data_IF_563408443954
#
_entry.id   IF_563408443954
#
_cell.length_a   1.000
_cell.length_b   1.000
_cell.length_c   1.000
_cell.angle_alpha   90.00
_cell.angle_beta   90.00
_cell.angle_gamma   90.00
#
_symmetry.space_group_name_H-M   'P 1'
#
loop_
_entity.id
_entity.type
_entity.pdbx_description
1 polymer ?
#
# COMPACT_ATOMS: atom_id res chain seq x y z
N UNK A 1 35.98 -36.95 3.00
CA UNK A 1 36.40 -36.43 3.78
C UNK A 1 35.57 -35.98 4.65
N UNK A 2 35.14 -36.02 5.77
CA UNK A 2 33.91 -35.97 6.59
C UNK A 2 33.31 -34.15 6.81
N UNK A 3 32.70 -34.00 6.37
CA UNK A 3 31.87 -33.16 6.59
C UNK A 3 31.60 -32.43 7.90
N UNK A 4 31.94 -32.22 9.04
CA UNK A 4 31.52 -31.66 9.62
C UNK A 4 30.13 -30.66 9.88
N UNK A 5 28.77 -31.32 9.91
CA UNK A 5 27.44 -30.59 10.02
C UNK A 5 27.47 -30.23 11.34
N UNK A 6 28.71 -29.09 11.77
CA UNK A 6 28.24 -28.44 13.27
C UNK A 6 27.34 -27.21 12.60
N UNK A 7 26.24 -26.75 13.00
CA UNK A 7 25.80 -25.36 12.53
C UNK A 7 26.51 -24.38 12.87
N UNK A 8 27.08 -23.63 12.62
CA UNK A 8 27.85 -22.20 13.31
C UNK A 8 26.60 -21.66 13.63
N UNK A 9 26.99 -20.91 14.79
CA UNK A 9 25.96 -19.68 15.05
C UNK A 9 25.88 -18.67 14.14
N UNK A 10 26.42 -17.89 13.75
CA UNK A 10 26.33 -16.95 12.17
C UNK A 10 24.97 -17.49 11.33
N UNK A 11 24.89 -18.99 11.19
CA UNK A 11 24.00 -19.23 9.82
C UNK A 11 22.29 -19.98 11.43
N UNK A 12 22.69 -19.34 12.05
CA UNK A 12 20.97 -19.29 12.96
C UNK A 12 20.60 -18.12 12.97
N UNK A 13 19.17 -17.95 13.26
CA UNK A 13 17.86 -17.02 13.21
C UNK A 13 17.51 -16.83 14.95
N UNK A 14 17.36 -16.05 15.99
CA UNK A 14 16.46 -16.27 16.56
C UNK A 14 15.44 -15.58 16.85
N UNK A 15 14.49 -16.07 17.10
CA UNK A 15 13.38 -15.58 17.04
C UNK A 15 13.25 -14.93 18.23
N UNK A 16 12.58 -13.25 18.07
CA UNK A 16 11.97 -12.50 19.16
C UNK A 16 10.89 -12.37 19.68
N UNK A 17 9.82 -13.09 19.13
CA UNK A 17 8.40 -13.18 19.18
C UNK A 17 8.29 -14.40 20.79
N UNK A 18 8.78 -15.81 19.62
CA UNK A 18 8.66 -17.13 20.23
C UNK A 18 9.37 -17.71 20.76
N UNK A 19 9.90 -18.19 21.87
CA UNK A 19 11.12 -18.57 22.74
C UNK A 19 11.84 -19.94 21.93
N UNK A 20 11.11 -20.32 21.02
CA UNK A 20 11.69 -21.51 20.44
C UNK A 20 11.83 -21.33 19.10
N UNK A 21 11.56 -20.40 18.66
CA UNK A 21 11.88 -20.18 17.07
C UNK A 21 13.45 -19.77 17.13
N UNK A 22 13.83 -21.20 16.50
CA UNK A 22 15.25 -21.15 15.59
C UNK A 22 14.89 -21.64 14.05
N UNK A 23 15.64 -20.55 13.47
CA UNK A 23 16.02 -20.60 11.97
C UNK A 23 17.12 -21.00 11.60
N UNK A 24 17.36 -21.63 10.62
CA UNK A 24 18.56 -21.81 9.71
C UNK A 24 18.73 -21.02 7.81
N UNK A 25 19.70 -20.24 7.69
CA UNK A 25 20.07 -20.45 6.49
C UNK A 25 21.34 -21.21 6.34
N UNK A 26 21.24 -22.04 4.91
CA UNK A 26 21.94 -23.20 4.55
C UNK A 26 23.46 -22.03 3.67
N UNK A 27 23.49 -20.68 3.50
CA UNK A 27 24.28 -20.22 2.50
C UNK A 27 23.67 -20.43 1.10
N UNK A 28 23.05 -21.29 0.59
CA UNK A 28 22.68 -21.99 -0.62
C UNK A 28 21.93 -21.15 -1.77
N UNK A 29 20.47 -20.56 -0.75
CA UNK A 29 19.52 -20.55 -1.55
C UNK A 29 19.10 -18.76 -1.11
N UNK A 30 19.08 -17.97 -2.31
CA UNK A 30 18.94 -16.32 -1.96
C UNK A 30 17.56 -16.51 -3.00
N UNK A 31 16.52 -15.45 -2.32
CA UNK A 31 15.13 -15.76 -3.36
C UNK A 31 14.87 -14.12 -3.37
N UNK A 32 13.96 -13.95 -4.51
CA UNK A 32 13.47 -12.69 -4.63
C UNK A 32 12.11 -12.71 -3.54
N UNK A 33 11.85 -11.19 -3.41
CA UNK A 33 10.09 -11.17 -3.17
C UNK A 33 8.91 -12.29 -3.53
N UNK A 34 8.41 -12.90 -3.57
CA UNK A 34 7.22 -13.98 -3.99
C UNK A 34 6.38 -13.28 -4.31
N UNK A 35 5.87 -12.22 -4.14
CA UNK A 35 4.42 -11.47 -4.72
C UNK A 35 4.94 -10.92 -6.04
N UNK A 36 6.44 -10.39 -6.45
CA UNK A 36 6.32 -9.74 -7.44
C UNK A 36 7.76 -9.53 -8.52
N UNK A 37 8.60 -10.72 -7.36
CA UNK A 37 10.01 -10.64 -8.14
C UNK A 37 10.77 -9.36 -8.27
N UNK A 38 11.70 -9.48 -9.06
CA UNK A 38 13.34 -8.50 -9.16
C UNK A 38 12.26 -7.62 -9.70
N UNK A 39 11.87 -6.91 -9.91
CA UNK A 39 11.50 -6.33 -11.15
C UNK A 39 12.74 -5.35 -11.67
N UNK A 40 13.65 -6.04 -11.78
CA UNK A 40 14.87 -5.58 -12.34
C UNK A 40 15.83 -4.96 -11.12
N UNK A 41 15.46 -5.18 -10.22
CA UNK A 41 16.49 -4.60 -9.29
C UNK A 41 17.64 -5.30 -8.36
N UNK A 42 17.14 -6.48 -8.61
CA UNK A 42 17.93 -7.91 -8.28
C UNK A 42 17.82 -8.30 -6.49
N UNK A 43 16.61 -7.54 -6.19
CA UNK A 43 17.15 -7.64 -4.54
C UNK A 43 16.51 -9.14 -3.90
N UNK A 44 17.37 -9.42 -3.10
CA UNK A 44 17.43 -11.21 -2.62
C UNK A 44 17.60 -10.75 -0.96
N UNK A 45 16.63 -12.11 -0.42
CA UNK A 45 16.66 -12.63 0.77
C UNK A 45 16.69 -14.05 0.82
N UNK A 46 18.10 -14.17 2.40
CA UNK A 46 17.91 -15.11 2.74
C UNK A 46 16.71 -16.25 2.90
N UNK A 47 16.73 -17.59 2.05
CA UNK A 47 15.63 -18.33 2.65
C UNK A 47 16.09 -19.24 3.71
N UNK A 48 15.27 -19.08 5.33
CA UNK A 48 15.39 -19.35 6.33
C UNK A 48 14.59 -20.09 6.55
N UNK A 49 14.95 -22.08 7.20
CA UNK A 49 14.07 -22.74 7.77
C UNK A 49 13.81 -22.99 8.89
N UNK A 50 13.10 -23.02 9.20
CA UNK A 50 12.20 -23.29 10.87
C UNK A 50 12.98 -24.76 11.20
N UNK A 51 14.01 -25.13 12.23
CA UNK A 51 14.44 -25.90 12.54
C UNK A 51 13.99 -27.19 13.11
N UNK A 52 12.41 -26.89 13.67
CA UNK A 52 11.52 -27.31 14.35
C UNK A 52 10.37 -27.75 13.35
N UNK A 53 9.78 -26.91 12.50
CA UNK A 53 8.88 -27.45 12.02
C UNK A 53 9.21 -27.01 10.24
N UNK A 54 10.24 -27.27 9.88
CA UNK A 54 10.52 -27.32 8.54
C UNK A 54 10.32 -26.21 7.29
N UNK A 55 9.41 -25.26 7.53
CA UNK A 55 8.46 -24.36 7.23
C UNK A 55 9.88 -23.39 6.50
N UNK A 56 9.67 -22.71 5.50
CA UNK A 56 10.60 -21.79 5.26
C UNK A 56 9.74 -20.45 4.94
N UNK A 57 10.66 -19.53 5.34
CA UNK A 57 10.99 -18.08 5.69
C UNK A 57 11.45 -17.05 4.71
N UNK A 58 10.84 -15.98 3.58
CA UNK A 58 12.08 -15.54 3.44
C UNK A 58 11.64 -14.24 4.40
N UNK A 59 12.67 -12.94 4.35
CA UNK A 59 13.24 -12.04 5.26
C UNK A 59 12.95 -10.58 4.37
N UNK A 60 12.28 -9.64 5.81
CA UNK A 60 12.59 -8.10 5.08
C UNK A 60 13.37 -7.71 6.10
N UNK A 61 14.28 -6.73 5.45
CA UNK A 61 14.52 -6.06 6.19
C UNK A 61 14.36 -4.57 7.15
N UNK A 62 14.39 -4.48 8.41
CA UNK A 62 13.41 -3.01 9.18
C UNK A 62 14.41 -2.54 10.19
N UNK A 63 14.80 -1.14 10.48
CA UNK A 63 15.01 -0.36 11.21
C UNK A 63 13.86 -0.30 12.10
N UNK A 64 14.09 -1.05 13.73
CA UNK A 64 13.08 -1.70 14.52
C UNK A 64 13.84 -1.17 16.05
N UNK A 65 12.92 0.25 16.66
CA UNK A 65 13.56 0.54 17.89
C UNK A 65 12.53 -0.32 18.86
N UNK A 66 12.73 -0.05 20.49
CA UNK A 66 12.11 -0.90 21.48
C UNK A 66 10.52 -0.62 20.82
N UNK A 67 10.05 0.34 21.11
CA UNK A 67 8.48 0.57 20.87
C UNK A 67 8.13 0.24 19.69
N UNK A 68 8.30 0.34 18.17
CA UNK A 68 7.92 -0.41 17.03
C UNK A 68 8.06 -2.30 17.32
N UNK A 69 8.97 -2.37 18.11
CA UNK A 69 9.35 -3.78 18.40
C UNK A 69 8.08 -4.27 18.93
N UNK A 70 7.89 -3.85 20.05
CA UNK A 70 6.42 -3.85 21.11
C UNK A 70 5.33 -4.51 20.28
N UNK A 71 4.98 -3.26 19.73
CA UNK A 71 3.86 -3.16 18.81
C UNK A 71 3.74 -4.17 17.33
N UNK A 72 4.80 -4.08 16.75
CA UNK A 72 5.17 -5.80 15.80
C UNK A 72 4.61 -7.04 15.99
N UNK A 73 5.55 -7.21 17.33
CA UNK A 73 5.29 -8.56 17.98
C UNK A 73 3.51 -8.65 18.72
N UNK A 74 2.67 -7.96 19.04
CA UNK A 74 1.30 -7.88 18.93
C UNK A 74 1.07 -8.38 17.55
N UNK A 75 0.99 -7.77 16.39
CA UNK A 75 0.72 -7.45 15.37
C UNK A 75 1.18 -8.90 14.58
N UNK A 76 2.21 -9.49 14.87
CA UNK A 76 2.50 -11.14 14.64
C UNK A 76 1.57 -11.89 15.31
N UNK A 77 1.04 -11.76 16.83
CA UNK A 77 0.48 -12.79 17.53
C UNK A 77 -0.87 -12.66 17.31
N UNK A 78 -1.24 -11.76 16.69
CA UNK A 78 -2.58 -11.28 16.07
C UNK A 78 -2.55 -10.59 14.70
N UNK A 79 -3.03 -11.63 13.74
CA UNK A 79 -2.84 -11.88 12.52
C UNK A 79 -4.23 -11.35 12.39
N UNK A 80 -4.16 -10.36 10.82
CA UNK A 80 -5.74 -10.34 10.36
C UNK A 80 -5.62 -11.97 9.28
N UNK A 81 -7.08 -12.13 8.94
CA UNK A 81 -7.02 -13.19 7.80
C UNK A 81 -5.65 -12.84 6.61
N UNK A 82 -5.30 -13.98 6.62
CA UNK A 82 -3.75 -13.51 5.15
C UNK A 82 -4.30 -13.83 4.04
N UNK A 83 -5.85 -13.75 3.99
CA UNK A 83 -6.42 -13.93 2.15
C UNK A 83 -5.99 -12.89 1.16
N UNK A 84 -5.82 -11.45 2.08
CA UNK A 84 -5.74 -10.43 1.25
C UNK A 84 -4.45 -9.90 1.66
N UNK A 85 -3.59 -10.34 2.79
CA UNK A 85 -2.50 -9.15 2.84
C UNK A 85 -1.12 -10.25 3.19
N UNK A 86 0.21 -10.24 2.47
CA UNK A 86 1.00 -10.52 3.14
C UNK A 86 1.36 -9.95 4.88
N UNK A 87 2.34 -11.01 5.66
CA UNK A 87 1.87 -10.75 6.78
C UNK A 87 3.17 -11.35 7.83
N UNK A 88 3.65 -10.59 8.36
CA UNK A 88 4.84 -11.21 9.21
C UNK A 88 4.17 -12.28 9.96
N UNK A 89 5.19 -13.38 9.75
CA UNK A 89 4.63 -14.64 11.40
C UNK A 89 6.11 -14.40 12.27
N UNK A 90 7.00 -13.91 11.93
CA UNK A 90 7.95 -13.66 13.26
C UNK A 90 8.74 -12.54 12.98
N UNK A 91 9.84 -12.10 14.21
CA UNK A 91 10.58 -10.77 14.00
C UNK A 91 11.94 -11.86 14.64
N UNK A 92 13.05 -11.37 13.54
CA UNK A 92 14.23 -12.15 14.64
C UNK A 92 15.36 -10.80 14.20
N UNK A 93 16.34 -11.17 15.18
CA UNK A 93 17.95 -10.25 15.30
C UNK A 93 18.81 -10.09 14.29
N UNK A 94 18.85 -9.21 13.64
CA UNK A 94 20.34 -9.07 12.84
C UNK A 94 21.70 -9.04 12.81
N UNK A 95 22.98 -9.41 12.83
CA UNK A 95 24.00 -9.38 12.82
C UNK A 95 24.49 -8.46 11.59
N UNK A 96 25.32 -7.23 11.68
CA UNK A 96 25.58 -6.75 10.20
C UNK A 96 26.01 -7.97 9.31
N UNK A 97 26.68 -8.96 9.51
CA UNK A 97 27.01 -9.90 8.27
C UNK A 97 25.58 -10.41 7.65
N UNK A 98 24.16 -10.76 8.89
CA UNK A 98 23.34 -10.91 8.61
C UNK A 98 22.35 -9.94 7.67
N UNK A 99 22.88 -9.15 8.08
CA UNK A 99 21.96 -7.92 7.44
C UNK A 99 22.20 -7.50 6.34
N UNK A 100 23.80 -7.51 5.60
CA UNK A 100 24.55 -7.69 4.57
C UNK A 100 24.09 -8.63 3.63
N UNK A 101 23.40 -9.56 3.67
CA UNK A 101 23.01 -11.00 2.92
C UNK A 101 21.61 -10.39 2.74
N UNK A 102 20.91 -9.53 3.13
CA UNK A 102 19.53 -9.15 3.08
C UNK A 102 19.18 -8.22 2.03
N UNK A 103 18.55 -7.48 0.55
CA UNK A 103 17.99 -6.59 0.73
C UNK A 103 17.30 -5.94 0.23
N UNK A 104 16.07 -7.11 0.67
CA UNK A 104 14.99 -7.04 0.75
C UNK A 104 14.39 -6.00 2.22
N UNK A 105 13.33 -4.78 1.78
CA UNK A 105 12.85 -4.42 3.13
C UNK A 105 11.50 -4.08 3.13
N UNK A 106 10.94 -3.97 4.45
CA UNK A 106 9.38 -3.64 4.78
C UNK A 106 9.32 -2.09 4.15
N UNK A 107 9.73 -1.56 4.82
CA UNK A 107 9.53 0.27 4.00
C UNK A 107 10.22 0.30 2.74
N UNK A 108 9.11 1.23 2.05
CA UNK A 108 9.71 1.57 0.96
C UNK A 108 9.94 3.18 0.99
N UNK A 109 10.90 3.95 0.49
CA UNK A 109 10.99 5.65 0.25
C UNK A 109 10.43 5.70 -1.03
N UNK A 110 9.87 7.06 -0.71
CA UNK A 110 8.80 7.82 -1.97
C UNK A 110 9.36 9.09 -1.65
N UNK A 111 11.05 9.59 -1.86
CA UNK A 111 11.50 10.42 -1.66
C UNK A 111 12.46 10.80 -3.59
N UNK A 112 12.50 11.90 -3.60
CA UNK A 112 13.21 12.49 -4.84
C UNK A 112 14.27 11.72 -5.62
N UNK A 113 15.15 11.41 -4.05
CA UNK A 113 16.51 10.62 -3.93
C UNK A 113 16.33 9.05 -3.17
N UNK A 114 15.60 8.08 -3.36
CA UNK A 114 15.83 7.61 -2.74
C UNK A 114 17.34 6.81 -2.35
N UNK A 115 17.35 6.32 -1.22
CA UNK A 115 18.88 5.89 -0.55
C UNK A 115 18.92 4.25 -1.37
N UNK A 116 20.45 4.48 -1.50
CA UNK A 116 21.06 3.25 -2.18
C UNK A 116 20.78 1.83 -1.07
N UNK A 117 20.36 0.67 -1.33
CA UNK A 117 20.22 -0.12 -0.98
C UNK A 117 21.22 -0.72 -0.08
N UNK A 118 22.58 -0.45 -0.20
CA UNK A 118 23.97 -1.07 0.41
C UNK A 118 23.88 -0.40 1.09
N UNK A 119 23.39 1.03 1.49
CA UNK A 119 23.26 1.78 2.48
C UNK A 119 22.31 2.06 3.68
N UNK A 120 21.34 1.16 3.51
CA UNK A 120 20.32 1.28 4.06
C UNK A 120 20.23 0.18 5.01
N UNK A 121 20.36 0.63 6.50
CA UNK A 121 20.44 0.03 7.51
C UNK A 121 19.13 -0.30 7.99
N UNK A 122 19.37 -2.04 9.08
CA UNK A 122 18.45 -2.43 9.74
C UNK A 122 18.75 -3.42 10.58
N UNK A 123 18.20 -3.23 11.58
CA UNK A 123 19.08 -4.34 13.05
C UNK A 123 17.97 -5.39 13.05
N UNK A 124 16.74 -5.72 12.33
CA UNK A 124 16.27 -6.55 12.49
C UNK A 124 15.45 -6.79 10.95
N UNK A 125 14.75 -8.28 10.99
CA UNK A 125 13.75 -8.96 9.62
C UNK A 125 12.68 -9.22 10.50
N UNK A 126 11.76 -8.91 9.71
CA UNK A 126 10.52 -9.37 9.68
C UNK A 126 10.51 -11.35 8.70
N UNK A 127 9.70 -12.15 9.43
CA UNK A 127 10.19 -13.49 8.66
C UNK A 127 8.72 -13.42 8.23
N UNK A 128 8.61 -13.67 7.09
CA UNK A 128 7.14 -13.96 6.00
C UNK A 128 7.39 -15.35 5.28
N UNK A 129 6.30 -16.25 5.68
CA UNK A 129 6.14 -17.23 4.90
C UNK A 129 6.53 -17.39 3.52
N UNK A 130 7.55 -18.35 3.01
CA UNK A 130 7.80 -18.56 1.47
C UNK A 130 6.98 -19.25 0.19
N UNK A 131 6.24 -20.17 1.04
CA UNK A 131 5.57 -20.81 0.38
C UNK A 131 4.02 -20.70 -0.05
N UNK A 132 3.11 -20.47 -0.87
CA UNK A 132 1.59 -20.38 -0.85
C UNK A 132 1.72 -19.34 -2.05
N UNK A 133 1.89 -18.66 -2.50
CA UNK A 133 2.25 -17.56 -3.50
C UNK A 133 1.58 -17.91 -4.62
N UNK A 134 0.43 -17.63 -5.56
CA UNK A 134 0.34 -17.91 -6.81
C UNK A 134 1.09 -16.54 -7.51
N UNK A 135 1.58 -16.52 -8.86
CA UNK A 135 1.72 -16.18 -9.74
C UNK A 135 0.80 -14.61 -9.88
N UNK A 136 1.34 -13.20 -9.38
CA UNK A 136 0.62 -11.91 -9.25
C UNK A 136 2.07 -10.80 -9.63
N UNK A 137 0.61 -10.04 -10.68
CA UNK A 137 1.36 -8.73 -10.80
C UNK A 137 1.17 -7.27 -9.91
N UNK A 138 1.73 -6.64 -9.76
CA UNK A 138 1.53 -5.46 -9.44
C UNK A 138 0.26 -4.56 -10.16
N UNK A 139 -0.29 -3.25 -8.79
CA UNK A 139 -1.22 -2.21 -9.68
C UNK A 139 -0.09 -1.62 -10.83
N UNK A 140 0.99 -1.21 -10.68
CA UNK A 140 1.62 -0.70 -12.14
C UNK A 140 1.52 -1.10 -13.10
N UNK A 141 1.76 -2.77 -13.01
CA UNK A 141 1.92 -3.30 -14.24
C UNK A 141 0.78 -3.61 -14.69
N UNK A 142 -0.37 -3.89 -13.47
CA UNK A 142 -1.25 -4.17 -14.18
C UNK A 142 -2.34 -3.25 -15.20
N UNK A 143 -2.12 -1.93 -14.52
CA UNK A 143 -2.85 -0.65 -15.33
C UNK A 143 -1.78 -0.41 -16.49
N UNK A 144 -0.99 -0.45 -16.66
CA UNK A 144 -0.27 -0.41 -18.08
C UNK A 144 -0.83 -1.44 -18.78
N UNK A 145 -1.21 -2.39 -18.79
CA UNK A 145 -1.91 -3.30 -19.12
C UNK A 145 -3.62 -2.88 -20.07
N UNK A 146 -3.89 -2.14 -19.18
CA UNK A 146 -5.51 -1.61 -19.66
C UNK A 146 -4.89 -0.42 -20.19
N UNK A 147 -6.16 -0.42 -21.40
CA UNK A 147 -5.54 0.82 -22.37
C UNK A 147 -6.12 1.93 -21.90
N UNK A 148 -6.84 2.41 -21.10
CA UNK A 148 -7.63 3.08 -21.09
C UNK A 148 -8.20 3.44 -19.36
N UNK A 149 -7.93 3.99 -18.64
CA UNK A 149 -8.05 4.11 -17.43
C UNK A 149 -9.38 5.35 -17.38
N UNK A 150 -10.54 4.86 -17.11
CA UNK A 150 -11.89 5.17 -17.28
C UNK A 150 -13.23 4.24 -16.33
N UNK A 151 -13.61 5.02 -15.46
CA UNK A 151 -14.72 4.27 -15.12
C UNK A 151 -15.87 3.60 -16.01
N UNK A 152 -15.85 3.95 -17.32
CA UNK A 152 -16.60 3.36 -18.37
C UNK A 152 -16.11 1.66 -18.32
N UNK A 153 -14.67 1.74 -18.15
CA UNK A 153 -14.20 0.30 -18.41
C UNK A 153 -14.66 -0.93 -17.02
N UNK A 154 -15.11 -1.57 -17.42
CA UNK A 154 -15.21 -2.69 -16.63
C UNK A 154 -14.11 -3.04 -15.87
N UNK A 155 -13.05 -3.56 -16.09
CA UNK A 155 -12.00 -4.09 -15.87
C UNK A 155 -11.52 -2.81 -15.00
N UNK A 156 -11.22 -1.33 -14.86
CA UNK A 156 -10.93 -0.87 -13.87
C UNK A 156 -11.60 -0.50 -12.69
N UNK A 157 -13.68 -0.71 -13.20
CA UNK A 157 -14.38 -1.01 -11.71
C UNK A 157 -13.86 -2.23 -11.35
N UNK A 158 -14.04 -3.28 -11.86
CA UNK A 158 -13.30 -4.48 -11.46
C UNK A 158 -11.96 -4.25 -10.47
N UNK A 159 -11.17 -3.79 -10.82
CA UNK A 159 -10.00 -3.29 -9.82
C UNK A 159 -10.31 -2.46 -8.81
N UNK A 160 -10.89 -1.22 -9.21
CA UNK A 160 -11.57 -0.47 -8.16
C UNK A 160 -12.05 -1.45 -6.70
N UNK A 161 -13.12 -2.13 -7.16
CA UNK A 161 -14.12 -3.28 -6.36
C UNK A 161 -13.03 -4.45 -5.35
N UNK A 162 -11.69 -4.53 -6.23
CA UNK A 162 -10.93 -5.50 -5.63
C UNK A 162 -9.85 -5.22 -4.78
N UNK A 163 -9.59 -4.38 -4.90
CA UNK A 163 -8.64 -2.87 -4.22
C UNK A 163 -9.79 -2.67 -2.49
N UNK A 164 -10.65 -2.53 -2.83
CA UNK A 164 -11.79 -1.64 -1.94
C UNK A 164 -11.65 -3.13 -0.90
N UNK A 165 -12.30 -4.36 -2.03
CA UNK A 165 -12.69 -5.21 -0.74
C UNK A 165 -11.38 -5.77 -0.09
N UNK A 166 -9.94 -5.77 -0.77
CA UNK A 166 -8.99 -6.20 0.37
C UNK A 166 -8.18 -4.95 1.10
N UNK A 167 -8.94 -3.83 1.37
CA UNK A 167 -8.87 -3.07 2.45
C UNK A 167 -9.86 -3.25 3.27
N UNK A 168 -11.13 -3.13 2.44
CA UNK A 168 -12.43 -3.41 3.56
C UNK A 168 -12.03 -4.90 4.57
N UNK A 169 -11.17 -5.69 3.96
CA UNK A 169 -11.31 -6.95 4.82
C UNK A 169 -9.82 -6.50 5.90
N UNK A 170 -8.81 -6.02 5.84
CA UNK A 170 -8.07 -5.74 6.66
C UNK A 170 -8.37 -4.91 7.51
N UNK A 171 -9.13 -3.98 7.04
CA UNK A 171 -10.08 -2.75 8.42
C UNK A 171 -11.13 -3.92 9.28
N UNK A 172 -11.77 -4.87 8.53
CA UNK A 172 -12.28 -5.33 9.59
C UNK A 172 -11.95 -6.25 10.46
N UNK A 173 -10.62 -6.87 10.24
CA UNK A 173 -9.42 -7.75 11.18
C UNK A 173 -8.76 -6.46 11.81
N UNK A 174 -9.32 -4.93 11.47
CA UNK A 174 -8.58 -4.27 12.93
C UNK A 174 -7.55 -3.52 12.74
N UNK A 175 -7.20 -3.39 11.28
CA UNK A 175 -6.06 -2.68 10.94
C UNK A 175 -6.15 -1.58 10.13
N UNK A 176 -5.28 -0.99 9.90
CA UNK A 176 -5.23 0.44 8.88
C UNK A 176 -4.28 0.27 8.05
N UNK A 177 -4.68 0.08 6.68
CA UNK A 177 -3.42 0.34 5.59
C UNK A 177 -3.14 1.33 5.13
N UNK A 178 -1.77 2.15 5.57
CA UNK A 178 -1.93 3.81 4.84
C UNK A 178 -0.82 3.58 3.49
N UNK A 179 -0.44 2.50 3.08
CA UNK A 179 0.79 2.53 2.43
C UNK A 179 0.05 2.24 0.73
N UNK A 180 -0.80 2.88 0.55
CA UNK A 180 -1.96 3.45 -0.83
C UNK A 180 -1.25 3.79 -1.71
N UNK A 181 -0.06 2.54 -2.63
CA UNK A 181 0.55 3.25 -3.86
C UNK A 181 0.25 1.45 -4.52
N UNK A 182 0.87 2.20 -5.88
CA UNK A 182 0.14 0.72 -6.97
C UNK A 182 1.42 -0.16 -6.96
N UNK A 183 2.59 0.10 -6.47
CA UNK A 183 3.74 -0.46 -6.50
C UNK A 183 3.30 -1.78 -5.33
N UNK A 184 2.80 -1.82 -4.06
CA UNK A 184 2.26 -2.36 -3.19
C UNK A 184 0.59 -3.19 -3.41
N UNK A 185 -0.08 -2.74 -3.85
CA UNK A 185 -1.02 -3.66 -4.72
C UNK A 185 -1.06 -4.51 -5.37
N UNK A 186 -0.85 -6.19 -5.32
CA UNK A 186 -0.73 -6.99 -6.18
C UNK A 186 -1.87 -7.62 -6.67
N UNK A 187 -2.04 -7.94 -8.23
CA UNK A 187 -3.40 -8.80 -8.62
C UNK A 187 -3.05 -10.24 -9.12
N UNK A 188 -3.83 -10.99 -8.37
CA UNK A 188 -3.51 -12.32 -9.07
C UNK A 188 -4.38 -12.56 -10.01
N UNK A 189 -3.92 -13.80 -10.56
CA UNK A 189 -4.69 -14.08 -12.21
C UNK A 189 -6.56 -14.16 -11.98
N UNK A 190 -7.05 -14.74 -10.85
CA UNK A 190 -8.17 -14.41 -11.11
C UNK A 190 -8.85 -12.94 -10.73
N UNK A 191 -8.04 -12.35 -10.73
CA UNK A 191 -8.13 -10.30 -10.46
C UNK A 191 -8.36 -10.04 -9.09
N UNK A 192 -8.42 -11.21 -8.28
CA UNK A 192 -8.41 -10.71 -6.69
C UNK A 192 -7.12 -9.92 -6.30
N UNK A 193 -7.08 -8.89 -5.02
CA UNK A 193 -6.22 -8.14 -4.77
C UNK A 193 -5.39 -8.91 -3.26
N UNK A 194 -3.76 -8.51 -3.34
CA UNK A 194 -3.52 -8.79 -2.43
C UNK A 194 -2.22 -7.65 -1.71
N UNK A 195 -2.34 -7.29 -0.77
CA UNK A 195 -1.35 -6.32 -0.30
C UNK A 195 0.17 -6.79 0.42
N UNK A 196 0.90 -5.87 0.02
CA UNK A 196 2.29 -6.45 0.82
C UNK A 196 2.30 -5.67 2.01
N UNK A 197 2.96 -6.14 3.18
CA UNK A 197 2.61 -5.86 4.23
C UNK A 197 4.22 -4.63 4.14
N UNK A 198 3.72 -3.67 4.91
CA UNK A 198 4.60 -2.38 5.24
C UNK A 198 4.77 -1.91 7.04
N UNK A 199 5.92 -0.69 7.26
CA UNK A 199 5.87 0.00 7.64
C UNK A 199 4.27 0.76 8.40
N UNK A 200 3.64 0.89 7.13
CA UNK A 200 2.48 2.06 7.25
C UNK A 200 1.17 0.67 7.59
N UNK A 201 1.16 -0.13 7.67
CA UNK A 201 0.19 -0.76 8.71
C UNK A 201 0.21 -0.32 10.62
N UNK A 202 -1.24 -0.07 10.86
CA UNK A 202 -1.08 0.20 11.70
C UNK A 202 -2.51 -0.18 12.82
N UNK A 203 -2.63 -0.95 13.89
CA UNK A 203 -3.88 -1.33 14.38
C UNK A 203 -4.63 -0.41 14.72
N UNK A 204 -6.42 -0.71 15.10
CA UNK A 204 -7.10 0.44 15.41
C UNK A 204 -6.31 0.55 17.14
N UNK A 205 -5.86 -0.20 17.97
CA UNK A 205 -5.30 0.30 18.83
C UNK A 205 -4.47 1.39 19.03
N UNK A 206 -3.69 1.50 17.94
CA UNK A 206 -2.50 2.94 17.64
C UNK A 206 -2.96 4.02 17.59
N UNK A 207 -3.87 3.90 17.17
CA UNK A 207 -4.93 5.19 16.72
C UNK A 207 -5.82 5.70 17.82
N UNK A 208 -6.09 5.21 18.89
CA UNK A 208 -6.83 5.23 20.38
C UNK A 208 -5.56 5.37 21.56
N UNK A 209 -4.44 4.87 21.03
CA UNK A 209 -3.34 4.99 22.56
C UNK A 209 -2.83 6.65 22.54
N UNK A 210 -2.69 6.77 23.79
CA UNK A 210 -2.18 8.34 24.00
C UNK A 210 -0.88 8.45 23.24
N UNK A 211 -0.35 7.55 22.89
CA UNK A 211 0.67 7.25 21.91
C UNK A 211 0.62 7.32 20.49
N UNK A 212 -0.59 7.63 20.22
CA UNK A 212 -0.83 7.63 18.92
C UNK A 212 -0.35 8.42 17.20
N UNK A 213 -0.14 9.95 17.99
CA UNK A 213 0.65 10.79 17.18
C UNK A 213 1.77 10.30 17.44
N UNK A 214 3.06 10.25 18.18
CA UNK A 214 4.20 9.72 18.11
C UNK A 214 4.61 8.66 17.31
N UNK A 215 3.64 7.79 16.86
CA UNK A 215 3.91 6.58 16.82
C UNK A 215 3.14 6.51 15.02
N UNK A 216 1.99 6.63 15.00
CA UNK A 216 1.15 7.30 13.48
C UNK A 216 1.50 8.16 12.81
N UNK A 217 2.86 8.11 12.84
CA UNK A 217 3.57 9.25 11.89
C UNK A 217 4.48 8.56 11.27
N UNK A 218 4.48 9.54 9.95
CA UNK A 218 5.94 9.20 8.70
C UNK A 218 6.33 10.41 8.88
N UNK A 219 7.34 10.27 8.09
CA UNK A 219 8.42 11.79 7.17
C UNK A 219 7.87 11.76 6.33
N UNK A 220 7.96 12.99 5.20
CA UNK A 220 7.93 13.00 3.85
C UNK A 220 8.96 12.63 3.43
N UNK A 221 8.45 11.69 2.28
CA UNK A 221 9.42 10.27 1.80
C UNK A 221 8.92 8.78 2.63
N UNK A 222 8.36 9.14 3.26
CA UNK A 222 8.22 7.76 4.20
C UNK A 222 6.47 7.04 3.53
N UNK A 223 5.90 7.72 3.09
CA UNK A 223 4.27 7.61 2.75
C UNK A 223 4.54 7.80 0.81
N UNK A 224 3.17 7.47 0.27
CA UNK A 224 3.32 7.39 -0.93
C UNK A 224 2.61 9.02 -1.38
N UNK A 225 3.19 9.63 -1.59
CA UNK A 225 2.48 11.36 -2.08
C UNK A 225 1.68 11.35 -2.73
N UNK A 226 1.34 10.33 -3.93
CA UNK A 226 0.67 10.88 -5.36
C UNK A 226 -0.53 10.87 -4.20
N UNK A 227 -1.12 10.20 -3.29
CA UNK A 227 -2.55 9.82 -2.87
C UNK A 227 -2.75 10.55 -1.59
N UNK A 228 -1.61 11.09 -0.65
CA UNK A 228 -2.12 11.36 0.56
C UNK A 228 -2.62 12.39 0.81
N UNK A 229 -3.20 12.69 1.91
CA UNK A 229 -4.12 13.61 2.21
C UNK A 229 -3.18 15.25 2.51
N UNK A 230 -3.65 16.15 1.66
CA UNK A 230 -3.16 17.52 1.45
C UNK A 230 -2.74 17.81 2.83
N UNK A 231 -3.64 17.83 3.91
CA UNK A 231 -3.36 18.00 5.25
C UNK A 231 -2.31 17.08 5.77
N UNK A 232 -1.87 15.79 6.27
CA UNK A 232 -0.81 15.23 6.10
C UNK A 232 0.51 16.17 5.34
N UNK A 233 0.20 15.90 4.35
CA UNK A 233 1.46 16.65 3.27
C UNK A 233 2.41 17.88 3.79
N UNK A 234 1.22 18.68 3.98
CA UNK A 234 1.95 20.40 4.47
C UNK A 234 1.74 20.07 6.15
N UNK A 235 1.86 19.12 6.79
CA UNK A 235 1.99 19.15 8.61
C UNK A 235 0.99 19.88 9.45
N UNK A 236 0.28 20.00 8.77
CA UNK A 236 -1.11 20.20 9.27
C UNK A 236 -1.92 19.36 10.25
N UNK A 237 -1.73 17.62 9.74
CA UNK A 237 -1.97 16.67 10.43
C UNK A 237 -0.95 16.54 10.61
N UNK A 238 -0.73 15.88 11.79
CA UNK A 238 0.74 15.54 12.37
C UNK A 238 0.68 13.66 12.30
N UNK A 239 -0.42 13.06 12.73
CA UNK A 239 -0.55 11.79 12.46
C UNK A 239 -1.51 11.15 11.52
N UNK A 240 -1.20 10.19 10.80
CA UNK A 240 -2.27 9.37 10.49
C UNK A 240 -3.60 8.49 11.29
N UNK A 241 -4.76 9.05 10.58
CA UNK A 241 -6.00 8.50 10.89
C UNK A 241 -6.82 7.76 9.98
N UNK A 242 -7.83 7.44 10.61
CA UNK A 242 -8.78 6.41 9.53
C UNK A 242 -9.45 7.46 8.04
N UNK A 243 -9.11 8.73 8.57
CA UNK A 243 -9.54 10.04 7.50
C UNK A 243 -8.30 10.07 6.40
N UNK A 244 -7.43 9.75 7.04
CA UNK A 244 -5.61 9.53 5.80
C UNK A 244 -6.03 8.42 5.05
N UNK A 245 -6.17 7.17 5.13
CA UNK A 245 -6.02 6.18 4.76
C UNK A 245 -7.61 6.65 3.71
N UNK A 246 -8.78 6.58 4.17
CA UNK A 246 -10.09 7.05 3.83
C UNK A 246 -9.87 8.30 2.31
N UNK A 247 -9.20 8.53 2.43
CA UNK A 247 -8.73 10.13 1.79
C UNK A 247 -7.65 9.37 0.41
N UNK A 248 -6.68 9.16 1.16
CA UNK A 248 -5.69 8.30 -0.18
C UNK A 248 -6.17 7.22 -1.21
N UNK A 249 -7.64 6.38 -0.22
CA UNK A 249 -8.36 5.94 -1.17
C UNK A 249 -9.21 6.37 -2.30
N UNK A 250 -9.75 7.17 -1.51
CA UNK A 250 -10.60 8.40 -2.68
C UNK A 250 -9.77 8.82 -3.76
N UNK A 251 -8.66 9.53 -3.50
CA UNK A 251 -7.69 9.97 -4.54
C UNK A 251 -6.94 9.12 -5.51
N UNK A 252 -6.85 7.51 -5.25
CA UNK A 252 -6.71 6.58 -5.74
C UNK A 252 -7.69 5.86 -6.80
N UNK A 253 -8.99 5.94 -6.34
CA UNK A 253 -10.28 5.50 -7.11
C UNK A 253 -10.63 6.78 -8.58
N UNK A 254 -10.47 7.98 -7.72
CA UNK A 254 -10.43 9.14 -8.56
C UNK A 254 -9.24 8.80 -9.98
N UNK A 255 -8.04 8.59 -9.20
CA UNK A 255 -7.51 8.37 -10.48
C UNK A 255 -7.40 6.99 -11.19
N UNK A 256 -7.82 6.01 -10.97
CA UNK A 256 -8.50 5.12 -12.10
C UNK A 256 -9.59 5.21 -12.59
N UNK A 257 -10.32 6.54 -12.07
CA UNK A 257 -11.73 6.34 -12.86
C UNK A 257 -11.85 7.66 -13.60
N UNK A 258 -10.68 8.33 -14.14
CA UNK A 258 -10.04 9.42 -14.80
C UNK A 258 -9.30 9.54 -15.26
N UNK A 259 -8.21 8.85 -14.99
CA UNK A 259 -7.06 8.71 -15.67
C UNK A 259 -6.08 10.13 -15.01
N UNK A 260 -6.85 11.08 -14.55
CA UNK A 260 -6.08 11.99 -14.10
C UNK A 260 -6.04 12.48 -12.39
N UNK A 261 -5.08 13.07 -11.82
CA UNK A 261 -5.06 13.41 -10.23
C UNK A 261 -5.70 13.95 -10.10
N UNK A 262 -6.28 14.19 -8.53
CA UNK A 262 -7.47 14.59 -8.59
C UNK A 262 -7.33 16.80 -8.36
N UNK A 263 -6.10 17.26 -7.97
CA UNK A 263 -5.49 18.66 -8.04
C UNK A 263 -4.51 18.50 -9.41
N UNK A 264 -4.63 17.50 -9.91
CA UNK A 264 -3.78 18.24 -11.60
C UNK A 264 -4.16 18.47 -13.11
N UNK A 265 -4.56 20.06 -12.69
CA UNK A 265 -5.11 20.91 -13.59
C UNK A 265 -4.41 22.03 -14.20
N UNK A 266 -5.32 23.10 -14.25
CA UNK A 266 -4.40 24.04 -14.59
C UNK A 266 -3.22 24.74 -13.65
N UNK A 267 -3.59 24.65 -12.33
CA UNK A 267 -2.71 25.12 -11.20
C UNK A 267 -1.09 24.35 -11.31
N UNK A 268 -1.12 23.02 -12.06
CA UNK A 268 -0.09 22.19 -12.54
C UNK A 268 0.34 22.33 -13.81
N UNK A 269 0.00 23.12 -14.96
CA UNK A 269 0.56 23.54 -15.95
C UNK A 269 2.40 23.75 -15.96
N UNK A 270 2.74 22.99 -16.54
CA UNK A 270 4.15 23.10 -16.93
C UNK A 270 5.52 22.03 -15.83
N UNK A 271 4.88 21.37 -15.17
CA UNK A 271 5.33 20.33 -14.21
C UNK A 271 5.60 19.20 -15.24
N UNK A 272 6.70 18.84 -15.67
CA UNK A 272 6.72 17.93 -16.21
C UNK A 272 7.23 16.28 -15.52
N UNK A 273 6.78 15.24 -15.29
CA UNK A 273 6.65 14.27 -14.49
C UNK A 273 7.88 13.01 -15.48
N UNK A 274 8.78 12.83 -15.96
CA UNK A 274 9.16 12.19 -16.64
C UNK A 274 10.75 11.63 -15.87
N UNK A 275 10.70 12.19 -14.43
CA UNK A 275 11.51 11.13 -13.31
C UNK A 275 11.08 11.40 -11.88
N UNK A 276 11.50 10.22 -11.33
CA UNK A 276 11.48 9.93 -10.09
C UNK A 276 11.51 11.65 -9.13
N UNK A 277 12.70 12.65 -9.33
CA UNK A 277 12.79 13.67 -8.81
C UNK A 277 12.14 14.52 -9.14
N UNK A 278 11.37 14.30 -10.61
CA UNK A 278 10.23 15.69 -10.67
C UNK A 278 8.74 15.31 -10.47
N UNK A 279 8.77 14.07 -10.42
CA UNK A 279 7.70 13.42 -10.21
C UNK A 279 7.26 13.18 -8.68
N UNK A 280 8.26 13.40 -7.51
CA UNK A 280 8.04 14.30 -6.45
C UNK A 280 8.39 15.50 -6.13
N UNK A 281 8.60 16.31 -6.98
CA UNK A 281 8.55 17.75 -7.00
C UNK A 281 7.24 18.21 -7.17
N UNK A 282 6.64 17.51 -8.22
CA UNK A 282 5.11 17.72 -8.87
C UNK A 282 4.55 17.34 -7.31
N UNK A 283 4.51 16.40 -7.15
CA UNK A 283 3.28 15.93 -5.91
C UNK A 283 3.50 17.01 -4.77
N UNK A 284 5.15 16.92 -4.42
CA UNK A 284 4.61 17.77 -3.23
C UNK A 284 4.19 19.37 -3.67
N UNK A 285 4.32 19.95 -4.61
CA UNK A 285 3.66 21.11 -5.06
C UNK A 285 2.75 21.33 -5.17
N UNK A 286 1.79 19.93 -5.46
CA UNK A 286 0.58 19.50 -6.16
C UNK A 286 -0.78 19.71 -4.46
N UNK A 287 0.16 19.38 -3.38
CA UNK A 287 -0.67 19.42 -2.19
C UNK A 287 -0.57 20.17 -1.50
N UNK A 288 0.10 21.82 -1.88
CA UNK A 288 0.45 23.16 -1.37
C UNK A 288 -1.19 24.02 -1.68
N UNK A 289 -1.83 23.62 -2.95
CA UNK A 289 -2.82 24.36 -3.04
C UNK A 289 -4.30 23.24 -3.83
N UNK A 290 -4.43 22.50 -2.56
CA UNK A 290 -5.43 21.29 -2.85
C UNK A 290 -6.92 21.53 -3.36
N UNK A 291 -6.84 22.67 -4.30
CA UNK A 291 -8.32 22.67 -5.54
C UNK A 291 -8.82 21.45 -6.15
N UNK A 292 -9.57 21.21 -5.68
CA UNK A 292 -10.11 19.80 -6.85
C UNK A 292 -10.34 20.04 -7.98
N UNK A 293 -10.02 19.94 -9.09
CA UNK A 293 -10.38 19.92 -10.32
C UNK A 293 -11.94 20.28 -10.95
N UNK A 294 -12.75 19.60 -10.56
CA UNK A 294 -14.11 19.83 -10.30
C UNK A 294 -14.54 20.44 -9.13
N UNK A 295 -13.72 21.25 -8.62
CA UNK A 295 -14.60 21.71 -7.07
C UNK A 295 -15.85 22.55 -8.07
N UNK A 296 -17.16 22.48 -7.08
CA UNK A 296 -17.95 23.50 -7.68
C UNK A 296 -17.98 24.97 -7.13
N UNK A 297 -17.00 24.95 -6.28
CA UNK A 297 -16.96 26.85 -5.72
C UNK A 297 -15.77 27.12 -6.46
N UNK A 298 -15.03 26.72 -6.75
CA UNK A 298 -13.27 26.90 -7.31
C UNK A 298 -12.82 26.12 -8.50
N UNK A 299 -13.36 26.99 -9.18
CA UNK A 299 -12.56 26.72 -10.90
C UNK A 299 -11.05 27.52 -10.97
N UNK A 300 -10.55 27.39 -10.27
CA UNK A 300 -8.92 27.81 -10.45
C UNK A 300 -8.10 26.79 -10.93
N UNK A 301 -8.47 25.68 -10.46
CA UNK A 301 -7.85 24.27 -11.08
C UNK A 301 -8.44 23.39 -11.87
N UNK A 302 -9.70 24.26 -12.81
CA UNK A 302 -10.56 23.32 -13.46
C UNK A 302 -9.64 23.05 -15.07
N UNK A 303 -10.02 21.55 -15.50
CA UNK A 303 -9.74 21.38 -16.69
C UNK A 303 -10.34 22.49 -18.02
N UNK A 304 -9.78 22.35 -18.80
CA UNK A 304 -10.33 23.00 -20.32
C UNK A 304 -9.28 24.07 -21.80
N UNK A 305 -8.02 23.02 -21.32
CA UNK A 305 -7.20 23.77 -22.02
C UNK A 305 -6.40 22.76 -23.36
N UNK A 306 -7.15 21.81 -23.13
CA UNK A 306 -6.42 20.53 -24.26
C UNK A 306 -7.38 19.38 -24.49
N UNK A 307 -7.18 18.93 -25.86
CA UNK A 307 -8.08 17.47 -26.22
C UNK A 307 -8.43 16.37 -25.62
N UNK A 308 -7.34 16.34 -24.30
CA UNK A 308 -7.58 14.99 -23.43
C UNK A 308 -7.81 15.67 -21.96
N UNK A 309 -7.57 16.67 -21.99
CA UNK A 309 -8.61 17.34 -20.49
C UNK A 309 -9.71 17.18 -21.46
N UNK A 310 -10.06 17.29 -22.36
CA UNK A 310 -12.02 17.44 -22.36
C UNK A 310 -12.44 15.97 -22.22
N UNK A 311 -11.50 14.83 -22.45
CA UNK A 311 -11.79 13.59 -22.15
C UNK A 311 -12.54 13.58 -20.54
N UNK A 312 -11.53 13.71 -19.74
CA UNK A 312 -11.78 13.87 -18.75
C UNK A 312 -13.00 14.52 -17.88
N UNK A 313 -13.17 15.56 -18.62
CA UNK A 313 -14.87 16.50 -18.16
C UNK A 313 -15.87 15.90 -18.89
N UNK A 314 -15.69 15.62 -20.03
CA UNK A 314 -16.58 14.16 -20.57
C UNK A 314 -17.29 13.74 -19.45
N UNK A 315 -16.03 12.72 -19.27
CA UNK A 315 -15.95 11.23 -18.52
C UNK A 315 -16.72 11.62 -16.55
N UNK A 316 -16.54 13.02 -16.37
CA UNK A 316 -17.13 13.35 -14.97
C UNK A 316 -17.83 13.92 -15.38
N UNK A 317 -19.09 14.45 -16.21
CA UNK A 317 -20.19 15.36 -16.38
C UNK A 317 -20.96 13.50 -16.69
N UNK A 318 -20.80 12.47 -16.94
CA UNK A 318 -21.50 11.07 -17.11
C UNK A 318 -21.72 10.65 -16.11
N UNK A 319 -20.52 10.95 -14.84
CA UNK A 319 -20.18 10.02 -13.96
C UNK A 319 -21.29 9.63 -12.86
N UNK A 320 -21.67 8.66 -12.37
CA UNK A 320 -23.39 8.79 -11.96
C UNK A 320 -23.16 9.93 -10.51
N UNK A 321 -24.11 10.51 -9.53
CA UNK A 321 -24.14 12.20 -9.27
C UNK A 321 -23.77 11.32 -7.67
N UNK A 322 -24.17 10.49 -7.11
CA UNK A 322 -23.20 9.11 -5.96
C UNK A 322 -21.92 9.32 -6.14
N UNK A 323 -21.43 8.87 -7.39
CA UNK A 323 -19.58 8.86 -7.14
C UNK A 323 -19.21 10.34 -6.99
N UNK A 324 -19.71 11.83 -7.58
CA UNK A 324 -19.32 12.83 -7.96
C UNK A 324 -19.73 13.50 -6.42
N UNK A 325 -20.32 13.35 -5.75
CA UNK A 325 -20.98 13.70 -4.41
C UNK A 325 -19.63 12.76 -3.28
N UNK A 326 -19.19 11.91 -3.51
CA UNK A 326 -18.16 11.41 -2.53
C UNK A 326 -16.84 12.15 -2.99
N UNK A 327 -16.65 12.29 -4.24
CA UNK A 327 -15.53 12.81 -4.66
C UNK A 327 -15.29 14.48 -4.18
N UNK A 328 -16.25 14.96 -4.35
CA UNK A 328 -16.22 16.31 -4.23
C UNK A 328 -16.12 16.92 -2.36
N UNK A 329 -16.79 15.55 -1.54
CA UNK A 329 -16.92 15.68 -0.24
C UNK A 329 -15.95 15.17 0.01
N UNK A 330 -15.00 14.41 -0.70
CA UNK A 330 -13.91 14.40 0.06
C UNK A 330 -12.41 15.18 -0.43
N UNK A 331 -12.36 15.62 -2.02
CA UNK A 331 -11.65 16.07 -2.51
C UNK A 331 -11.56 17.65 -2.46
N UNK A 332 -12.39 18.02 -2.48
CA UNK A 332 -12.92 19.65 -2.13
C UNK A 332 -12.01 20.25 -0.58
N UNK A 333 -11.30 21.48 -0.96
CA UNK A 333 -10.07 21.79 -0.08
C UNK A 333 -10.39 22.48 1.26
N UNK A 334 -11.60 22.19 1.39
CA UNK A 334 -12.09 22.55 2.98
C UNK A 334 -11.73 21.18 3.95
N UNK A 335 -12.30 20.07 3.15
CA UNK A 335 -11.77 18.67 3.92
C UNK A 335 -10.51 18.14 3.43
N UNK A 336 -9.64 18.26 2.87
CA UNK A 336 -8.53 18.20 1.98
C UNK A 336 -7.38 18.78 2.94
N UNK A 337 -7.72 20.00 3.68
CA UNK A 337 -7.15 20.76 4.94
C UNK A 337 -7.50 21.00 6.18
N UNK A 338 -8.66 19.81 6.41
CA UNK A 338 -9.01 19.82 7.59
C UNK A 338 -9.83 20.63 8.16
N UNK A 339 -10.33 21.65 7.53
CA UNK A 339 -11.18 22.70 7.72
C UNK A 339 -12.78 22.36 8.16
N UNK A 340 -12.38 21.31 9.51
CA UNK A 340 -13.92 21.54 10.54
C UNK A 340 -13.58 19.49 10.94
N UNK A 341 -15.49 19.40 10.99
CA UNK A 341 -15.23 17.84 11.10
C UNK A 341 -15.15 16.86 9.59
N UNK A 342 -14.46 16.23 9.24
CA UNK A 342 -14.03 15.44 8.19
C UNK A 342 -14.79 14.04 8.32
N UNK A 343 -15.16 13.67 7.62
CA UNK A 343 -15.47 11.95 7.58
C UNK A 343 -15.74 11.32 5.98
N UNK A 344 -14.45 11.10 6.02
CA UNK A 344 -13.82 10.59 4.34
C UNK A 344 -14.89 9.10 4.45
N UNK A 345 -15.31 8.65 3.12
CA UNK A 345 -16.26 7.87 3.07
C UNK A 345 -14.96 6.31 3.10
N UNK A 346 -15.20 5.14 4.16
CA UNK A 346 -14.35 4.05 4.23
C UNK A 346 -14.64 2.83 3.23
N UNK A 347 -14.15 2.15 2.88
CA UNK A 347 -13.79 1.30 1.98
C UNK A 347 -15.62 0.65 1.58
N UNK A 348 -16.07 0.60 2.69
CA UNK A 348 -17.44 -0.45 2.50
C UNK A 348 -18.41 0.73 2.05
N UNK A 349 -17.93 1.99 2.33
CA UNK A 349 -19.28 2.77 1.50
C UNK A 349 -19.11 2.91 0.04
N UNK A 350 -17.86 3.16 -0.25
CA UNK A 350 -17.44 2.95 -1.56
C UNK A 350 -18.18 1.81 -2.47
N UNK A 351 -17.87 0.53 -1.99
CA UNK A 351 -18.45 -0.94 -1.94
C UNK A 351 -20.17 -1.28 -2.02
N UNK A 352 -20.51 -0.59 -1.14
CA UNK A 352 -22.18 -0.56 -1.00
C UNK A 352 -22.45 0.62 -2.68
N UNK A 353 -21.65 1.68 -2.27
CA UNK A 353 -22.18 2.07 -3.85
C UNK A 353 -21.85 1.66 -5.70
N UNK A 354 -20.64 0.53 -5.21
CA UNK A 354 -20.69 0.07 -6.51
C UNK A 354 -21.76 -0.92 -6.83
N UNK A 355 -22.29 -1.32 -5.62
CA UNK A 355 -23.07 -2.66 -5.41
C UNK A 355 -24.24 -1.92 -6.36
N UNK A 356 -25.19 -0.83 -5.34
CA UNK A 356 -26.17 0.03 -5.94
C UNK A 356 -26.17 0.21 -7.43
N UNK A 357 -25.02 0.56 -8.04
CA UNK A 357 -24.23 0.94 -9.12
C UNK A 357 -24.25 -0.44 -10.67
N UNK A 358 -24.74 -1.49 -9.50
CA UNK A 358 -24.64 -2.95 -10.49
C UNK A 358 -23.15 -3.35 -11.19
N UNK A 359 -21.97 -2.69 -9.99
CA UNK A 359 -20.97 -3.25 -10.36
C UNK A 359 -19.84 -4.39 -9.92
N UNK A 360 -20.80 -4.84 -9.07
CA UNK A 360 -20.28 -5.78 -8.49
C UNK A 360 -21.17 -6.78 -8.76
N UNK A 361 -20.55 -7.68 -9.85
CA UNK A 361 -21.35 -9.20 -9.68
C UNK A 361 -21.47 -9.85 -8.53
N UNK A 362 -22.82 -10.56 -8.62
CA UNK A 362 -23.23 -11.69 -7.54
C UNK A 362 -23.21 -12.92 -8.21
N UNK A 363 -22.12 -13.56 -7.96
CA UNK A 363 -22.32 -15.24 -8.33
C UNK A 363 -23.33 -15.82 -7.74
N UNK A 364 -24.56 -15.84 -9.42
CA UNK A 364 -25.36 -16.67 -9.32
C UNK A 364 -24.80 -17.85 -8.29
N UNK A 365 -25.42 -18.27 -7.41
CA UNK A 365 -25.41 -19.56 -6.99
C UNK A 365 -25.66 -20.72 -7.44
N UNK A 366 -25.08 -21.21 -8.54
CA UNK A 366 -25.44 -22.92 -9.01
C UNK A 366 -26.21 -23.72 -8.40
N UNK A 367 -27.12 -23.48 -7.93
CA UNK A 367 -28.12 -24.57 -7.56
C UNK A 367 -29.27 -24.48 -8.36
N UNK A 368 -29.22 -25.14 -9.36
CA UNK A 368 -29.69 -26.08 -10.34
C UNK A 368 -29.70 -27.28 -9.93
N UNK A 369 -29.87 -28.00 -9.31
CA UNK A 369 -31.11 -29.28 -9.53
C UNK A 369 -30.61 -30.15 -9.94
N UNK A 370 -30.13 -31.23 -9.73
CA UNK A 370 -29.90 -32.49 -10.23
C UNK A 370 -31.58 -33.25 -9.25
N UNK A 371 -32.29 -33.01 -10.30
CA UNK A 371 -33.67 -33.94 -10.15
C UNK A 371 -33.34 -35.54 -10.91
#
# INVERSE_FOLDING_TARGET
>A
MSTNNYLTTEDLYYSTVYGGGVYKWDRQELVQDPLGGNNGENLLSPLLTNLITGETYFIKRMNCNYVLHNKLRRRILNPPDRSNILWPSDMVNLSDEQAAQCSLFVAQEYTETPTLVSEKKGNRALLFPYGGYPPMINGMRKLAQIKQLSWKNPEIRNVAVQILRAIDNVNKDGYVYEDIHLSRIFFRSDGTVYLNFSNLVYSFEDFISDEATPFCHAKAGEYPIEFAEPALVRGIQKSFDFNTQNYSLCALLFYLFFGQYCYDGRLLTGYVDDSIQKHYVKFRDYHKMPVFIFDPQDQQNALGAFDEERQVIELWEECPKILQELFIMTLSQSNAERNGKVVNPPPSTWLRCFDQLGWITKKKNDKEDEV
#
